data_IF_386386526618
#
_entry.id   IF_386386526618
#
_cell.length_a   1.000
_cell.length_b   1.000
_cell.length_c   1.000
_cell.angle_alpha   90.00
_cell.angle_beta   90.00
_cell.angle_gamma   90.00
#
_symmetry.space_group_name_H-M   'P 1'
#
loop_
_entity.id
_entity.type
_entity.pdbx_description
1 polymer ?
#
# COMPACT_ATOMS: atom_id res chain seq x y z
N UNK A 1 -21.50 7.37 -2.02
CA UNK A 1 -19.85 7.76 -1.82
C UNK A 1 -18.98 6.92 -2.87
N UNK A 2 -18.54 7.04 -3.25
CA UNK A 2 -17.80 6.14 -4.65
C UNK A 2 -16.41 6.26 -3.78
N UNK A 3 -15.55 5.12 -3.66
CA UNK A 3 -14.32 4.69 -3.32
C UNK A 3 -13.29 4.45 -4.58
N UNK A 4 -12.11 4.62 -4.24
CA UNK A 4 -11.31 4.34 -5.21
C UNK A 4 -10.79 3.20 -5.19
N UNK A 5 -10.87 2.47 -6.21
CA UNK A 5 -10.55 0.96 -6.44
C UNK A 5 -9.06 0.81 -7.35
N UNK A 6 -7.84 0.39 -6.49
CA UNK A 6 -6.56 0.36 -7.29
C UNK A 6 -5.75 -0.54 -6.56
N UNK A 7 -5.04 -1.08 -7.59
CA UNK A 7 -3.74 -1.87 -6.67
C UNK A 7 -2.81 -1.91 -7.44
N UNK A 8 -1.33 -2.16 -7.12
CA UNK A 8 -0.50 -2.29 -7.53
C UNK A 8 -0.08 -3.82 -7.94
N UNK A 9 0.44 -4.05 -9.87
CA UNK A 9 0.91 -5.07 -9.86
C UNK A 9 2.55 -5.49 -9.76
N UNK A 10 2.62 -6.77 -9.07
CA UNK A 10 4.14 -7.20 -8.95
C UNK A 10 4.49 -8.11 -9.84
N UNK A 11 5.64 -8.47 -10.27
CA UNK A 11 6.57 -9.71 -11.04
C UNK A 11 7.56 -10.09 -10.31
N UNK A 12 7.85 -11.19 -9.88
CA UNK A 12 9.15 -11.17 -9.10
C UNK A 12 10.18 -10.26 -7.95
N UNK A 13 9.00 -9.87 -6.77
CA UNK A 13 9.17 -8.39 -6.07
C UNK A 13 8.98 -7.39 -6.97
N UNK A 14 9.34 -6.71 -8.50
CA UNK A 14 8.71 -5.77 -9.02
C UNK A 14 7.58 -5.04 -9.28
N UNK A 15 7.92 -4.04 -8.88
CA UNK A 15 6.27 -3.23 -8.97
C UNK A 15 6.53 -3.32 -10.91
N UNK A 16 5.27 -3.93 -11.50
CA UNK A 16 4.82 -3.49 -13.02
C UNK A 16 4.11 -2.91 -13.73
N UNK A 17 3.22 -2.57 -12.81
CA UNK A 17 2.17 -1.40 -13.33
C UNK A 17 0.59 -1.78 -12.50
N UNK A 18 0.15 -0.90 -12.91
CA UNK A 18 -0.88 -0.69 -12.08
C UNK A 18 -2.73 -1.36 -12.59
N UNK A 19 -3.60 -1.54 -11.54
CA UNK A 19 -4.95 -2.01 -12.06
C UNK A 19 -5.75 -0.60 -11.10
N UNK A 20 -6.91 -0.44 -12.03
CA UNK A 20 -8.23 0.90 -11.49
C UNK A 20 -9.32 -0.08 -11.84
N UNK A 21 -10.52 0.33 -11.39
CA UNK A 21 -11.51 0.49 -11.20
C UNK A 21 -12.07 1.40 -11.73
N UNK A 22 -12.29 1.91 -12.92
CA UNK A 22 -12.98 3.44 -13.80
C UNK A 22 -13.92 3.32 -14.54
N UNK A 23 -15.41 3.82 -14.14
CA UNK A 23 -16.69 3.87 -14.89
C UNK A 23 -16.98 2.57 -14.96
N UNK A 24 -16.98 1.14 -14.34
CA UNK A 24 -17.29 0.05 -13.91
C UNK A 24 -16.51 -1.03 -14.98
N UNK A 25 -15.64 -0.41 -15.26
CA UNK A 25 -14.30 -1.28 -16.26
C UNK A 25 -12.73 -1.19 -15.91
N UNK A 26 -12.01 -2.38 -15.79
CA UNK A 26 -10.65 -2.14 -15.09
C UNK A 26 -9.83 -1.79 -16.16
N UNK A 27 -9.21 -1.12 -15.94
CA UNK A 27 -8.22 -0.33 -16.83
C UNK A 27 -6.76 -0.96 -16.19
N UNK A 28 -5.72 -0.60 -16.99
CA UNK A 28 -4.25 -1.24 -16.98
C UNK A 28 -3.41 -0.28 -17.05
N UNK A 29 -1.90 0.09 -16.41
CA UNK A 29 -1.08 1.01 -16.70
C UNK A 29 -0.14 0.32 -16.43
N UNK A 30 0.93 0.32 -17.09
CA UNK A 30 2.80 -0.73 -17.11
C UNK A 30 3.07 0.67 -16.28
N UNK A 31 4.67 0.41 -15.15
CA UNK A 31 5.53 1.23 -14.44
C UNK A 31 5.90 2.36 -15.59
N UNK A 32 6.38 2.12 -16.93
CA UNK A 32 6.86 2.73 -17.43
C UNK A 32 5.84 3.37 -18.87
N UNK A 33 4.28 3.38 -18.73
CA UNK A 33 3.59 3.64 -19.46
C UNK A 33 2.94 5.31 -18.66
N UNK A 34 2.35 6.09 -19.81
CA UNK A 34 1.97 7.37 -18.79
C UNK A 34 -0.04 7.43 -19.30
N UNK A 35 -0.23 6.35 -19.82
CA UNK A 35 -1.53 5.97 -20.28
C UNK A 35 -2.14 5.13 -20.13
N UNK A 36 -3.57 4.80 -19.28
CA UNK A 36 -4.60 3.77 -19.23
C UNK A 36 -4.88 3.04 -20.59
N UNK A 37 -4.73 1.64 -20.47
CA UNK A 37 -5.50 1.03 -21.57
C UNK A 37 -6.22 -0.20 -20.73
N UNK A 38 -7.36 -0.59 -21.50
CA UNK A 38 -7.93 -1.73 -21.57
C UNK A 38 -6.87 -2.84 -21.09
N UNK A 39 -7.31 -3.89 -20.41
CA UNK A 39 -6.29 -5.32 -19.91
C UNK A 39 -6.43 -5.76 -21.81
N UNK A 40 -4.79 -5.85 -21.62
CA UNK A 40 -4.17 -6.87 -22.84
C UNK A 40 -3.85 -7.69 -21.69
N UNK A 41 -3.15 -8.68 -22.80
CA UNK A 41 -2.59 -9.66 -22.00
C UNK A 41 -1.24 -9.36 -21.10
N UNK A 42 -1.44 -9.18 -19.58
CA UNK A 42 -0.18 -8.85 -18.74
C UNK A 42 -0.21 -9.82 -17.55
N UNK A 43 1.25 -10.59 -17.59
CA UNK A 43 1.80 -11.18 -16.88
C UNK A 43 2.04 -10.38 -15.09
N UNK A 44 1.43 -10.95 -14.13
CA UNK A 44 1.64 -10.73 -12.59
C UNK A 44 1.55 -11.63 -11.79
N UNK A 45 1.84 -11.77 -11.07
CA UNK A 45 1.94 -13.20 -9.78
C UNK A 45 1.15 -12.11 -8.30
N UNK A 46 1.62 -11.49 -7.74
CA UNK A 46 0.72 -10.39 -6.76
C UNK A 46 -0.14 -9.16 -6.91
N UNK A 47 -0.97 -8.58 -6.33
CA UNK A 47 -1.36 -7.44 -6.39
C UNK A 47 -1.76 -7.10 -5.20
N UNK A 48 -1.33 -5.33 -4.28
CA UNK A 48 -1.62 -5.09 -3.65
C UNK A 48 -2.06 -3.96 -3.65
N UNK A 49 -3.30 -3.88 -2.87
CA UNK A 49 -4.33 -3.09 -2.79
C UNK A 49 -4.17 -1.15 -2.48
N UNK A 50 -4.49 -0.27 -3.00
CA UNK A 50 -4.45 1.06 -2.40
C UNK A 50 -5.35 1.08 -1.08
N UNK A 51 -5.04 1.78 -0.44
CA UNK A 51 -5.67 1.42 1.24
C UNK A 51 -6.68 3.07 0.75
N UNK A 52 -6.72 3.75 0.17
CA UNK A 52 -7.87 4.96 0.22
C UNK A 52 -8.09 5.64 1.31
N UNK A 53 -6.53 5.39 2.30
CA UNK A 53 -6.56 6.15 3.91
C UNK A 53 -6.49 7.89 3.55
N UNK A 54 -7.03 8.56 4.69
CA UNK A 54 -7.05 9.91 4.45
C UNK A 54 -6.06 10.37 5.71
N UNK A 55 -5.39 11.44 6.05
CA UNK A 55 -4.82 11.94 7.19
C UNK A 55 -5.82 12.50 7.71
N UNK A 56 -6.17 13.64 8.98
CA UNK A 56 -6.37 13.76 9.96
C UNK A 56 -6.91 15.43 9.29
N UNK A 57 -6.56 15.89 8.30
CA UNK A 57 -6.77 17.00 7.15
C UNK A 57 -7.67 16.34 6.14
N UNK A 58 -7.59 15.39 5.85
CA UNK A 58 -8.39 14.91 4.54
C UNK A 58 -7.41 14.56 3.18
N UNK A 59 -6.09 14.88 3.48
CA UNK A 59 -5.50 14.83 2.23
C UNK A 59 -5.17 12.89 1.74
N UNK A 60 -5.32 12.40 0.96
CA UNK A 60 -4.87 10.73 0.45
C UNK A 60 -3.60 10.64 0.84
N UNK A 61 -3.14 9.38 1.66
CA UNK A 61 -2.07 8.96 1.93
C UNK A 61 -2.09 7.93 0.86
N UNK A 62 -0.85 7.96 -0.20
CA UNK A 62 -0.36 7.20 -0.83
C UNK A 62 0.69 5.55 0.05
N UNK A 63 -0.59 4.73 1.06
CA UNK A 63 -0.60 3.82 1.58
C UNK A 63 -1.25 2.83 0.56
N UNK A 64 -0.62 1.34 0.51
CA UNK A 64 -0.20 0.24 -0.06
C UNK A 64 -0.32 -0.89 0.81
N UNK A 65 -1.19 -2.22 0.36
CA UNK A 65 -0.83 -3.04 0.73
C UNK A 65 0.82 -3.63 0.71
N UNK A 66 1.25 -4.14 1.94
CA UNK A 66 2.61 -4.17 2.02
C UNK A 66 3.71 -3.10 2.04
N UNK A 67 3.02 -1.63 2.25
CA UNK A 67 3.87 -0.53 2.16
C UNK A 67 4.58 -0.58 3.92
N UNK A 68 5.77 -0.18 3.99
CA UNK A 68 7.03 0.12 5.44
C UNK A 68 6.54 1.12 5.87
N UNK A 69 5.86 1.52 6.87
CA UNK A 69 5.72 2.77 7.88
C UNK A 69 6.44 2.80 8.80
N UNK A 70 7.74 3.69 9.03
CA UNK A 70 8.27 3.95 10.22
C UNK A 70 7.52 4.96 11.19
N UNK A 71 7.19 4.93 12.37
CA UNK A 71 7.13 5.60 13.43
C UNK A 71 7.80 6.58 13.67
N UNK A 72 7.48 7.83 14.68
CA UNK A 72 8.69 7.96 15.78
C UNK A 72 9.72 7.38 16.04
N UNK A 73 9.38 5.88 16.84
CA UNK A 73 9.57 4.95 17.64
C UNK A 73 10.75 4.44 16.61
N UNK A 74 11.11 4.53 15.55
CA UNK A 74 11.73 3.96 14.21
C UNK A 74 11.31 2.23 14.06
N UNK A 75 10.54 1.91 14.89
CA UNK A 75 10.02 0.39 14.77
C UNK A 75 8.76 0.37 13.12
N UNK A 76 9.43 -0.48 12.22
CA UNK A 76 8.70 -1.00 11.07
C UNK A 76 7.68 -1.51 11.30
N UNK A 77 6.38 -0.76 10.54
CA UNK A 77 5.36 -1.31 10.18
C UNK A 77 4.72 -1.51 8.86
N UNK A 78 4.24 -2.83 8.87
CA UNK A 78 3.45 -3.25 7.77
C UNK A 78 1.93 -2.99 7.71
N UNK A 79 1.99 -2.45 6.61
CA UNK A 79 0.47 -2.08 6.16
C UNK A 79 0.00 -4.03 5.54
N UNK A 80 -1.16 -4.53 5.91
CA UNK A 80 -2.10 -5.63 6.01
C UNK A 80 -3.17 -5.44 5.92
N UNK A 81 -3.78 -6.26 4.92
CA UNK A 81 -5.45 -6.51 4.92
C UNK A 81 -5.75 -7.88 5.28
N UNK A 82 -6.72 -7.89 6.63
CA UNK A 82 -7.05 -9.59 7.16
C UNK A 82 -8.23 -8.37 7.90
N UNK A 83 -8.99 -9.76 8.05
CA UNK A 83 -10.34 -9.69 8.59
C UNK A 83 -11.59 -8.23 8.12
N UNK A 84 -11.10 -7.92 6.81
CA UNK A 84 -12.02 -6.78 6.11
C UNK A 84 -11.89 -5.20 6.22
N UNK A 85 -10.21 -5.23 7.27
CA UNK A 85 -9.85 -3.93 7.24
C UNK A 85 -7.96 -4.11 6.97
N UNK A 86 -8.02 -2.86 6.53
CA UNK A 86 -6.17 -2.49 7.01
C UNK A 86 -5.54 -1.91 8.40
N UNK A 87 -4.48 -2.33 8.45
CA UNK A 87 -3.90 -2.29 9.61
C UNK A 87 -2.47 -1.90 9.06
N UNK A 88 -2.32 -1.08 10.64
CA UNK A 88 -0.17 -1.39 10.62
C UNK A 88 -0.27 -2.07 11.39
N UNK A 89 0.76 -3.11 10.97
CA UNK A 89 1.35 -4.55 11.68
C UNK A 89 2.73 -4.23 12.12
N UNK A 90 2.77 -3.80 13.38
CA UNK A 90 4.10 -3.88 14.14
C UNK A 90 5.27 -5.46 13.85
N UNK A 91 6.11 -5.17 13.37
CA UNK A 91 7.25 -6.34 13.41
C UNK A 91 7.33 -6.84 14.54
N UNK A 92 7.33 -7.85 15.26
CA UNK A 92 7.44 -8.57 16.46
C UNK A 92 6.13 -8.57 17.66
N UNK A 93 5.34 -8.18 16.83
CA UNK A 93 3.42 -8.39 17.62
C UNK A 93 3.25 -6.70 18.06
N UNK A 94 1.55 -6.47 17.42
CA UNK A 94 1.33 -5.48 17.13
C UNK A 94 0.55 -4.69 16.24
N UNK A 95 -0.83 -4.31 16.59
CA UNK A 95 -1.72 -4.02 15.41
C UNK A 95 -2.14 -2.64 15.55
N UNK A 96 -2.76 -2.17 14.95
CA UNK A 96 -3.40 -1.09 14.87
C UNK A 96 -4.67 -0.96 13.41
N UNK A 97 -5.70 -0.61 13.80
CA UNK A 97 -6.46 -0.35 12.72
C UNK A 97 -5.99 0.93 11.80
N UNK A 98 -6.26 0.95 10.47
CA UNK A 98 -5.18 1.79 9.56
C UNK A 98 -5.83 3.36 9.64
N UNK A 99 -7.38 2.73 9.56
CA UNK A 99 -7.66 4.39 10.28
C UNK A 99 -7.92 5.33 11.11
N UNK A 100 -7.25 4.48 12.44
CA UNK A 100 -6.62 4.89 13.32
C UNK A 100 -5.69 5.41 13.79
N UNK A 101 -4.60 4.41 13.01
CA UNK A 101 -3.34 5.18 12.85
C UNK A 101 -3.13 6.49 11.58
N UNK A 102 -3.56 6.55 10.58
CA UNK A 102 -4.09 7.74 9.39
C UNK A 102 -4.48 8.73 10.33
N UNK A 103 -5.34 8.61 11.68
CA UNK A 103 -5.77 9.97 12.22
C UNK A 103 -5.16 10.41 12.89
N UNK A 104 -3.94 9.91 13.51
CA UNK A 104 -3.20 10.28 14.63
C UNK A 104 -1.86 11.21 13.38
N UNK A 105 -1.50 12.17 14.55
CA UNK A 105 -0.30 12.94 13.94
C UNK A 105 0.64 12.43 12.45
N UNK A 106 0.02 12.90 11.37
CA UNK A 106 0.86 12.06 10.25
C UNK A 106 2.26 12.29 10.32
N UNK A 107 2.61 13.33 10.68
CA UNK A 107 4.14 14.07 10.70
C UNK A 107 4.80 13.07 11.55
N UNK A 108 4.71 12.17 12.19
CA UNK A 108 5.59 11.28 12.84
C UNK A 108 5.48 9.74 12.26
N UNK A 109 4.69 9.59 11.33
CA UNK A 109 4.79 8.41 9.89
C UNK A 109 4.90 8.71 9.11
N UNK A 110 6.22 7.94 8.56
CA UNK A 110 6.82 8.23 6.69
C UNK A 110 7.32 6.53 6.62
N UNK A 111 6.30 6.44 5.08
CA UNK A 111 6.63 5.67 4.59
C UNK A 111 7.86 5.17 4.00
N UNK A 112 8.74 4.36 4.13
CA UNK A 112 9.89 3.97 3.59
C UNK A 112 10.27 3.17 3.06
N UNK A 113 9.45 2.42 2.28
CA UNK A 113 9.64 1.26 1.28
C UNK A 113 8.46 0.44 1.69
N UNK A 114 8.46 -0.85 0.74
CA UNK A 114 7.64 -2.06 0.79
C UNK A 114 8.31 -3.41 0.95
N UNK A 115 7.54 -4.00 1.32
CA UNK A 115 8.02 -5.78 2.23
C UNK A 115 8.91 -6.72 0.56
N UNK A 116 8.86 -5.72 -0.77
CA UNK A 116 8.94 -6.79 -1.80
C UNK A 116 10.27 -5.93 -1.85
N UNK A 117 10.71 -4.76 -1.91
CA UNK A 117 11.95 -4.19 -2.60
C UNK A 117 12.86 -3.88 -1.24
N UNK A 118 12.04 -3.66 -0.13
CA UNK A 118 12.91 -3.17 0.89
C UNK A 118 13.16 -4.18 2.02
N UNK A 119 12.67 -5.51 1.78
CA UNK A 119 13.00 -6.24 2.93
C UNK A 119 13.76 -6.49 4.35
N UNK A 120 15.14 -5.44 4.06
CA UNK A 120 16.28 -5.65 4.59
C UNK A 120 15.66 -4.72 5.95
N UNK A 121 14.56 -3.33 5.77
CA UNK A 121 14.19 -2.73 6.78
C UNK A 121 13.22 -3.62 7.99
N UNK A 122 12.86 -4.85 7.67
CA UNK A 122 12.56 -5.84 8.81
C UNK A 122 13.81 -6.29 9.86
N UNK A 123 14.92 -6.71 8.81
CA UNK A 123 15.54 -7.38 9.65
C UNK A 123 16.56 -7.46 10.86
N UNK A 124 16.46 -5.79 11.52
CA UNK A 124 17.11 -5.57 12.86
C UNK A 124 16.44 -5.49 13.58
N UNK A 125 15.26 -6.20 14.01
CA UNK A 125 14.81 -5.93 15.57
C UNK A 125 14.67 -7.43 16.23
N UNK A 126 15.76 -8.29 16.61
CA UNK A 126 15.91 -9.37 17.63
C UNK A 126 16.90 -8.75 19.05
#
# INVERSE_FOLDING_TARGET
MYREIKFRLLLDNSIVGYLQLYEGWTQFRAVDETEWSYPCSFKWEKAEQFTGLKDKDGNDLDWWEGDIILAITEIPHIIVFDNGAFYLEENGGGRWLGNEAAQWDISCRKKVGNIHTNSELLEHQS
#
